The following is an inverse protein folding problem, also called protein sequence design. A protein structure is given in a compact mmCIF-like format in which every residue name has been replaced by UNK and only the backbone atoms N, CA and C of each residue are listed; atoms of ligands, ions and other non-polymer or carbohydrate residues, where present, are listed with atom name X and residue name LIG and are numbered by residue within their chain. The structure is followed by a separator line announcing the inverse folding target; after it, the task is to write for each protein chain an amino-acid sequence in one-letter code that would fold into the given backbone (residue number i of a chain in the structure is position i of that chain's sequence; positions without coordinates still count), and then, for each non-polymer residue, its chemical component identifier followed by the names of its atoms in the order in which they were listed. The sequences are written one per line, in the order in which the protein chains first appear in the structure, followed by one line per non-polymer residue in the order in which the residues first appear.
data_IF_218270269766
#
_entry.id   IF_218270269766
#
_cell.length_a   1.000
_cell.length_b   1.000
_cell.length_c   1.000
_cell.angle_alpha   90.00
_cell.angle_beta   90.00
_cell.angle_gamma   90.00
#
_symmetry.space_group_name_H-M   'P 1'
#
loop_
_entity.id
_entity.type
_entity.pdbx_description
1 polymer ?
#
# COMPACT_ATOMS: atom_id res chain seq x y z
N UNK A 1 21.97 -21.31 -9.43
CA UNK A 1 21.40 -20.16 -9.33
C UNK A 1 20.25 -19.98 -8.61
N UNK A 2 20.25 -19.69 -7.18
CA UNK A 2 19.14 -19.59 -6.57
C UNK A 2 17.79 -18.56 -7.14
N UNK A 3 16.42 -19.88 -7.75
CA UNK A 3 15.57 -19.07 -8.03
C UNK A 3 14.65 -18.19 -7.10
N UNK A 4 15.21 -17.74 -6.32
CA UNK A 4 14.42 -16.43 -4.88
C UNK A 4 14.13 -15.02 -4.98
N UNK A 5 15.08 -14.97 -6.74
CA UNK A 5 14.42 -13.66 -7.44
C UNK A 5 13.24 -12.86 -6.87
N UNK A 6 12.59 -11.82 -6.93
CA UNK A 6 11.71 -11.19 -7.29
C UNK A 6 11.24 -11.11 -9.01
N UNK A 7 10.47 -11.79 -9.03
CA UNK A 7 10.16 -11.77 -10.74
C UNK A 7 9.85 -9.99 -11.27
N UNK A 8 10.36 -9.28 -12.01
CA UNK A 8 10.60 -8.04 -12.60
C UNK A 8 9.32 -7.71 -12.11
N UNK A 9 8.32 -8.95 -12.80
CA UNK A 9 6.70 -8.53 -12.67
C UNK A 9 6.01 -7.80 -11.99
N UNK A 10 6.25 -8.71 -10.27
CA UNK A 10 5.87 -8.57 -9.43
C UNK A 10 6.69 -6.90 -8.54
N UNK A 11 7.36 -6.86 -8.35
CA UNK A 11 8.27 -5.94 -8.86
C UNK A 11 7.78 -4.26 -8.88
N UNK A 12 7.32 -4.03 -10.40
CA UNK A 12 6.32 -3.73 -11.29
C UNK A 12 4.75 -3.14 -10.55
N UNK A 13 4.28 -4.65 -10.06
CA UNK A 13 2.93 -4.97 -9.16
C UNK A 13 2.94 -3.71 -8.17
N UNK A 14 4.03 -4.40 -7.34
CA UNK A 14 4.87 -3.44 -5.64
C UNK A 14 4.40 -1.65 -6.13
N UNK A 15 5.26 -1.40 -6.84
CA UNK A 15 5.49 -0.25 -6.85
C UNK A 15 3.84 0.37 -7.43
N UNK A 16 3.25 0.03 -8.35
CA UNK A 16 1.86 0.39 -8.59
C UNK A 16 1.15 -0.01 -8.10
N UNK A 17 0.73 -0.55 -7.11
CA UNK A 17 -0.19 -0.99 -5.59
C UNK A 17 0.52 0.23 -4.63
N UNK A 18 1.31 0.53 -4.16
CA UNK A 18 1.94 2.21 -3.70
C UNK A 18 1.62 2.99 -4.07
N UNK A 19 1.76 3.39 -5.54
CA UNK A 19 1.18 3.99 -6.39
C UNK A 19 -0.42 4.21 -5.67
N UNK A 20 -0.97 3.03 -6.31
CA UNK A 20 -3.02 3.20 -5.75
C UNK A 20 -3.12 3.33 -4.38
N UNK A 21 -2.44 3.13 -3.70
CA UNK A 21 -2.81 3.03 -1.78
C UNK A 21 -2.54 4.56 -1.37
N UNK A 22 -1.68 5.44 -2.11
CA UNK A 22 -1.37 7.02 -1.91
C UNK A 22 -2.44 7.42 -2.31
N UNK A 23 -2.92 7.52 -4.02
CA UNK A 23 -4.08 8.18 -4.76
C UNK A 23 -5.15 8.02 -3.88
N UNK A 24 -5.49 6.80 -3.11
CA UNK A 24 -6.96 6.44 -2.74
C UNK A 24 -6.79 7.14 -1.51
N UNK A 25 -5.66 7.18 -0.62
CA UNK A 25 -5.78 8.06 0.69
C UNK A 25 -5.65 9.34 0.49
N UNK A 26 -5.25 10.14 -0.64
CA UNK A 26 -4.85 11.46 -1.08
C UNK A 26 -6.47 11.55 -1.62
N UNK A 27 -7.29 11.05 -2.33
CA UNK A 27 -8.95 10.99 -3.08
C UNK A 27 -9.30 11.27 -1.98
N UNK A 28 -9.59 10.43 -1.27
CA UNK A 28 -10.61 9.90 0.56
C UNK A 28 -10.34 11.31 1.37
N UNK A 29 -9.08 11.99 1.20
CA UNK A 29 -8.58 12.73 2.39
C UNK A 29 -7.84 12.41 4.01
N UNK A 30 -7.65 10.88 4.07
CA UNK A 30 -7.60 10.18 4.53
C UNK A 30 -5.89 10.04 4.84
N UNK A 31 -5.01 10.96 4.14
CA UNK A 31 -3.64 10.42 4.98
C UNK A 31 -2.96 10.78 6.26
N UNK A 32 -3.52 11.84 6.49
CA UNK A 32 -3.35 12.03 7.90
C UNK A 32 -4.30 10.59 8.89
N UNK A 33 -4.93 10.30 8.76
CA UNK A 33 -5.33 8.78 9.49
C UNK A 33 -5.08 7.70 9.13
N UNK A 34 -4.43 7.39 8.06
CA UNK A 34 -3.38 6.07 7.28
C UNK A 34 -2.08 6.76 7.58
N UNK A 35 -1.47 7.64 8.36
CA UNK A 35 -0.67 8.15 8.16
C UNK A 35 0.56 7.31 8.45
N UNK A 36 0.77 6.47 9.60
CA UNK A 36 1.13 5.45 9.94
C UNK A 36 1.65 4.32 9.06
N UNK A 37 0.30 3.57 8.51
CA UNK A 37 0.14 2.79 7.87
C UNK A 37 0.91 2.74 6.46
N UNK A 38 0.78 4.05 5.77
CA UNK A 38 0.93 4.55 4.55
C UNK A 38 2.57 4.87 4.68
N UNK A 39 3.25 5.31 6.00
CA UNK A 39 4.53 5.56 5.85
C UNK A 39 5.10 4.11 5.73
N UNK A 40 5.27 3.28 6.81
CA UNK A 40 5.25 1.51 7.11
C UNK A 40 5.24 1.13 5.58
N UNK A 41 4.12 0.95 4.63
CA UNK A 41 4.08 0.31 3.49
C UNK A 41 5.18 0.66 2.46
N UNK A 42 5.05 2.20 2.57
CA UNK A 42 6.14 2.66 1.55
C UNK A 42 7.83 2.66 1.91
N UNK A 43 7.97 2.47 3.39
CA UNK A 43 9.21 1.68 3.65
C UNK A 43 9.50 0.70 3.02
N UNK A 44 8.35 -0.55 3.61
CA UNK A 44 8.50 -1.80 3.31
C UNK A 44 8.67 -2.23 1.84
N UNK A 45 7.95 -1.87 0.57
CA UNK A 45 8.10 -1.33 -0.27
C UNK A 45 9.88 -1.20 -0.81
N UNK A 46 9.94 -0.33 -0.46
CA UNK A 46 11.62 0.72 -0.50
C UNK A 46 12.57 -0.83 0.22
N UNK A 47 12.40 -1.37 0.85
CA UNK A 47 13.01 -2.75 1.35
C UNK A 47 13.15 -3.30 0.60
N UNK A 48 11.57 -3.94 0.20
CA UNK A 48 11.75 -5.30 -0.57
C UNK A 48 12.49 -5.09 -1.63
N UNK A 49 12.38 -4.14 -2.77
CA UNK A 49 12.78 -3.28 -3.74
C UNK A 49 14.20 -3.68 -3.79
N UNK A 50 14.98 -3.04 -2.54
CA UNK A 50 16.32 -3.20 -2.77
C UNK A 50 17.23 -4.66 -2.44
N UNK A 51 16.25 -5.20 -1.64
CA UNK A 51 16.59 -6.90 -1.52
C UNK A 51 15.31 -7.96 -1.82
N UNK A 52 15.62 -7.54 -3.02
CA UNK A 52 14.29 -8.77 -3.81
C UNK A 52 14.44 -9.73 -3.63
N UNK A 53 13.37 -10.41 -2.67
CA UNK A 53 12.95 -12.06 -3.13
C UNK A 53 11.64 -12.25 -3.07
N UNK A 54 11.05 -13.42 -3.70
CA UNK A 54 9.96 -13.55 -4.11
C UNK A 54 8.94 -13.60 -2.87
N UNK A 55 9.70 -14.14 -1.63
CA UNK A 55 8.97 -14.40 0.32
C UNK A 55 8.26 -13.10 0.29
N UNK A 56 9.41 -12.25 0.02
CA UNK A 56 9.22 -10.79 0.92
C UNK A 56 8.32 -9.72 -0.47
N UNK A 57 8.08 -10.15 -1.61
CA UNK A 57 7.45 -8.88 -2.51
C UNK A 57 5.84 -9.75 -2.21
N UNK A 58 5.91 -11.15 -2.35
CA UNK A 58 4.54 -11.75 -1.85
C UNK A 58 3.79 -11.31 -0.71
N UNK A 59 4.49 -11.32 0.33
CA UNK A 59 3.95 -10.12 1.62
C UNK A 59 3.93 -9.31 1.22
N UNK A 60 4.63 -7.92 0.91
CA UNK A 60 4.27 -6.91 0.49
C UNK A 60 3.19 -6.84 -0.21
N UNK A 61 2.63 -7.41 -1.42
CA UNK A 61 1.76 -7.95 -1.89
C UNK A 61 0.57 -7.88 -1.67
N UNK A 62 1.15 -8.77 -0.57
CA UNK A 62 -0.36 -9.29 0.66
C UNK A 62 -0.49 -8.01 1.71
N UNK A 63 -0.09 -7.49 2.17
CA UNK A 63 0.35 -5.85 2.69
C UNK A 63 -0.05 -4.86 2.10
N UNK A 64 0.45 -4.41 0.86
CA UNK A 64 -0.51 -3.48 0.07
C UNK A 64 -2.02 -3.80 -0.22
N UNK A 65 -2.50 -4.76 -0.65
CA UNK A 65 -3.95 -5.14 -1.04
C UNK A 65 -5.15 -4.69 0.64
N UNK A 66 -4.16 -5.25 1.58
CA UNK A 66 -5.09 -5.36 2.41
C UNK A 66 -5.16 -4.00 3.04
N UNK A 67 -3.87 -3.02 2.70
CA UNK A 67 -4.07 -1.42 3.39
C UNK A 67 -4.90 -1.02 1.73
N UNK A 68 -5.21 -1.24 0.83
CA UNK A 68 -5.68 -0.90 -0.18
C UNK A 68 -7.45 -0.95 0.21
N UNK A 69 -7.61 -2.47 0.51
CA UNK A 69 -8.96 -2.74 0.97
C UNK A 69 -9.48 -1.77 2.22
N UNK A 70 -8.97 -1.64 3.23
CA UNK A 70 -9.12 -0.97 4.37
C UNK A 70 -9.56 1.05 3.85
N UNK A 71 -8.75 1.70 3.11
CA UNK A 71 -8.92 2.63 2.13
C UNK A 71 -9.74 2.66 1.94
N UNK A 72 -10.65 1.58 0.98
CA UNK A 72 -12.01 1.33 -0.13
C UNK A 72 -12.99 1.12 1.22
N UNK A 73 -12.22 0.58 2.06
CA UNK A 73 -13.67 0.50 2.96
C UNK A 73 -13.99 1.71 4.34
N UNK A 74 -12.82 2.73 4.39
CA UNK A 74 -13.13 3.89 5.19
C UNK A 74 -14.21 4.70 4.58
N UNK A 75 -14.83 5.31 5.67
CA UNK A 75 -15.74 6.82 5.03
C UNK A 75 -14.96 7.46 4.87
N UNK A 76 -15.33 8.67 3.42
CA UNK A 76 -14.62 9.75 2.94
C UNK A 76 -14.66 10.60 4.34
N UNK A 77 -13.28 11.50 4.65
CA UNK A 77 -13.50 12.55 5.31
C UNK A 77 -14.66 13.83 5.08
N UNK A 78 -15.39 13.70 4.06
CA UNK A 78 -16.48 14.15 3.25
C UNK A 78 -17.53 13.85 4.22
N UNK A 79 -17.58 12.39 4.16
CA UNK A 79 -18.83 11.46 4.98
C UNK A 79 -18.90 11.84 6.13
N UNK A 80 -17.36 11.54 7.33
CA UNK A 80 -17.49 11.98 8.56
C UNK A 80 -18.11 13.43 9.02
N UNK A 81 -17.80 14.49 7.97
CA UNK A 81 -18.51 15.78 8.57
C UNK A 81 -20.35 15.57 8.11
N UNK A 82 -20.75 14.77 7.37
CA UNK A 82 -21.84 14.72 7.48
C UNK A 82 -22.95 14.15 8.11
N UNK A 83 -21.90 13.03 9.00
CA UNK A 83 -22.38 12.22 10.39
C UNK A 83 -23.00 12.84 11.85
N UNK A 84 -22.17 14.41 11.62
CA UNK A 84 -21.88 14.72 12.93
C UNK A 84 -22.72 16.13 13.19
N UNK A 85 -23.52 16.72 12.16
CA UNK A 85 -24.51 17.21 12.19
C UNK A 85 -25.93 16.78 13.43
#
# INVERSE_FOLDING_TARGET
MSSDDLPFFQAAQLKNLLNDVRALAAQKRLEAVFEVELFGFAQEVAAVLAAPTRDTGEAALREGRALLQKLKDAPDKSDSQLLMR
#
